data_IF_837790006902
#
_entry.id   IF_837790006902
#
_cell.length_a   1.000
_cell.length_b   1.000
_cell.length_c   1.000
_cell.angle_alpha   90.00
_cell.angle_beta   90.00
_cell.angle_gamma   90.00
#
_symmetry.space_group_name_H-M   'P 1'
#
loop_
_entity.id
_entity.type
_entity.pdbx_description
1 polymer ?
#
# COMPACT_ATOMS: atom_id res chain seq x y z
N UNK A 1 5.05 9.85 -16.88
CA UNK A 1 5.22 9.61 -15.54
C UNK A 1 5.47 8.06 -14.60
N UNK A 2 6.42 7.55 -14.62
CA UNK A 2 6.89 5.88 -14.32
C UNK A 2 8.13 6.07 -15.64
N UNK A 3 8.61 6.34 -15.55
CA UNK A 3 9.75 6.05 -16.31
C UNK A 3 10.88 5.02 -15.49
N UNK A 4 11.10 5.46 -14.18
CA UNK A 4 11.83 4.51 -13.25
C UNK A 4 10.88 3.42 -12.48
N UNK A 5 10.18 3.30 -13.05
CA UNK A 5 9.24 1.34 -12.47
C UNK A 5 9.78 0.63 -12.97
N UNK A 6 10.69 0.39 -13.95
CA UNK A 6 11.23 -0.80 -14.68
C UNK A 6 11.82 -1.45 -13.70
N UNK A 7 12.93 -0.48 -12.97
CA UNK A 7 14.04 -1.02 -12.23
C UNK A 7 13.24 -1.85 -10.89
N UNK A 8 11.84 -1.82 -10.53
CA UNK A 8 11.19 -2.42 -9.68
C UNK A 8 10.05 -3.14 -10.43
N UNK A 9 9.91 -3.20 -11.79
CA UNK A 9 9.27 -4.47 -12.14
C UNK A 9 10.33 -5.61 -11.84
N UNK A 10 11.14 -6.17 -10.92
CA UNK A 10 11.70 -7.27 -10.73
C UNK A 10 11.43 -8.20 -9.79
N UNK A 11 11.86 -9.28 -9.69
CA UNK A 11 11.37 -10.56 -8.63
C UNK A 11 10.64 -9.89 -7.24
N UNK A 12 11.28 -9.12 -6.75
CA UNK A 12 11.16 -8.27 -5.45
C UNK A 12 9.01 -7.97 -5.19
N UNK A 13 9.45 -6.96 -6.61
CA UNK A 13 8.46 -6.09 -6.70
C UNK A 13 7.18 -7.27 -7.34
N UNK A 14 7.38 -8.26 -7.95
CA UNK A 14 6.16 -8.65 -8.56
C UNK A 14 5.61 -9.34 -7.06
N UNK A 15 6.58 -9.89 -5.77
CA UNK A 15 5.92 -10.40 -5.24
C UNK A 15 5.46 -9.14 -4.09
N UNK A 16 5.78 -8.35 -3.94
CA UNK A 16 5.03 -7.08 -3.38
C UNK A 16 3.60 -6.75 -4.20
N UNK A 17 3.75 -6.72 -5.70
CA UNK A 17 2.21 -6.80 -6.08
C UNK A 17 1.61 -7.56 -5.93
N UNK A 18 2.16 -8.82 -6.14
CA UNK A 18 0.72 -10.43 -5.21
C UNK A 18 0.31 -10.01 -3.61
N UNK A 19 0.74 -9.59 -3.18
CA UNK A 19 0.74 -9.37 -2.12
C UNK A 19 -0.20 -8.14 -1.85
N UNK A 20 0.35 -7.35 -2.22
CA UNK A 20 -1.27 -6.34 -2.51
C UNK A 20 -2.49 -6.56 -3.31
N UNK A 21 -2.19 -7.45 -3.95
CA UNK A 21 -3.50 -8.02 -4.71
C UNK A 21 -4.34 -8.67 -3.57
N UNK A 22 -3.87 -9.67 -3.13
CA UNK A 22 -4.50 -10.33 -2.17
C UNK A 22 -4.98 -9.85 -1.05
N UNK A 23 -4.01 -8.43 -0.27
CA UNK A 23 -4.82 -7.65 0.53
C UNK A 23 -5.66 -7.01 0.18
N UNK A 24 -5.34 -6.24 -0.93
CA UNK A 24 -6.73 -5.55 -1.32
C UNK A 24 -7.87 -6.11 -1.91
N UNK A 25 -8.11 -7.42 -2.58
CA UNK A 25 -9.12 -8.19 -2.46
C UNK A 25 -10.35 -8.34 -1.27
N UNK A 26 -9.17 -8.72 -0.22
CA UNK A 26 -9.71 -8.87 1.35
C UNK A 26 -10.53 -7.67 1.49
N UNK A 27 -9.92 -6.88 1.38
CA UNK A 27 -10.48 -5.55 2.14
C UNK A 27 -11.01 -4.59 1.18
N UNK A 28 -11.49 -5.23 -0.01
CA UNK A 28 -12.31 -4.35 -1.07
C UNK A 28 -11.63 -2.49 -1.42
N UNK A 29 -10.54 -2.64 -1.12
CA UNK A 29 -9.40 -1.44 -1.08
C UNK A 29 -8.51 -1.40 -2.29
N UNK A 30 -8.22 -0.14 -3.25
CA UNK A 30 -7.46 -0.34 -4.14
C UNK A 30 -6.10 -0.65 -3.65
N UNK A 31 -5.01 -1.19 -4.40
CA UNK A 31 -3.30 -1.55 -3.95
C UNK A 31 -3.03 -0.55 -3.13
N UNK A 32 -2.86 1.01 -4.00
CA UNK A 32 -2.76 2.23 -3.04
C UNK A 32 -3.13 2.73 -2.02
N UNK A 33 -4.31 2.26 -1.65
CA UNK A 33 -5.13 2.46 -0.24
C UNK A 33 -4.25 1.66 0.87
N UNK A 34 -4.04 -0.04 0.71
CA UNK A 34 -3.50 -0.83 1.12
C UNK A 34 -2.32 -0.63 1.45
N UNK A 35 -1.24 0.24 0.09
CA UNK A 35 0.15 0.23 0.73
C UNK A 35 0.43 1.27 1.48
N UNK A 36 -0.42 2.50 0.83
CA UNK A 36 -0.40 4.19 1.96
C UNK A 36 -0.86 3.19 3.13
N UNK A 37 -2.18 2.35 3.86
CA UNK A 37 -2.48 1.88 5.41
C UNK A 37 -1.39 0.79 5.98
N UNK A 38 -0.68 0.47 5.25
CA UNK A 38 0.71 -0.83 5.35
C UNK A 38 1.83 0.62 5.97
N UNK A 39 2.16 1.36 5.44
CA UNK A 39 2.67 2.75 6.35
C UNK A 39 2.88 3.34 7.32
N UNK A 40 1.09 3.78 7.23
CA UNK A 40 0.90 4.42 8.63
C UNK A 40 1.02 3.33 9.65
N UNK A 41 0.63 1.92 9.24
CA UNK A 41 0.20 1.24 10.21
C UNK A 41 2.05 0.85 11.19
N UNK A 42 3.10 1.24 10.32
CA UNK A 42 4.27 0.85 10.57
C UNK A 42 5.30 1.55 12.08
N UNK A 43 5.95 0.68 12.66
CA UNK A 43 6.36 1.57 13.76
C UNK A 43 7.51 2.06 12.78
N UNK A 44 7.80 3.45 14.09
CA UNK A 44 8.53 4.36 13.72
C UNK A 44 8.05 5.23 12.43
N UNK A 45 6.96 5.30 12.17
CA UNK A 45 6.17 6.06 10.94
C UNK A 45 5.30 6.51 11.70
N UNK A 46 5.47 8.28 11.83
CA UNK A 46 4.27 8.95 12.89
C UNK A 46 3.41 9.29 11.88
N UNK A 47 3.31 10.02 10.58
CA UNK A 47 2.76 10.69 9.96
C UNK A 47 3.17 10.72 8.62
N UNK A 48 2.26 9.43 7.44
CA UNK A 48 3.03 9.94 5.97
C UNK A 48 2.64 10.99 5.26
N UNK A 49 3.60 11.45 4.57
CA UNK A 49 3.20 13.15 3.69
C UNK A 49 2.47 12.21 2.48
N UNK A 50 1.17 12.89 1.67
CA UNK A 50 0.88 12.04 0.74
C UNK A 50 -0.44 13.14 0.36
N UNK A 51 0.08 12.95 -1.42
CA UNK A 51 -0.75 14.47 -1.79
C UNK A 51 -1.72 13.69 -2.95
N UNK A 52 -3.18 15.21 -2.94
CA UNK A 52 -3.70 14.53 -3.94
C UNK A 52 -3.87 15.73 -4.42
N UNK A 53 -3.66 15.07 -6.38
CA UNK A 53 -3.58 16.52 -7.12
C UNK A 53 -5.48 16.35 -8.25
N UNK A 54 -6.63 15.77 -7.60
CA UNK A 54 -7.81 15.55 -7.77
C UNK A 54 -8.58 15.10 -6.71
N UNK A 55 -9.91 15.36 -6.33
CA UNK A 55 -10.51 15.02 -5.41
C UNK A 55 -10.88 13.88 -4.85
N UNK A 56 -10.78 12.87 -6.32
CA UNK A 56 -11.10 11.46 -5.86
C UNK A 56 -9.65 10.84 -5.45
N UNK A 57 -8.81 11.21 -5.43
CA UNK A 57 -7.49 10.82 -4.99
C UNK A 57 -7.34 11.11 -3.14
N UNK A 58 -8.25 12.45 -3.17
CA UNK A 58 -8.54 12.93 -1.37
C UNK A 58 -9.58 11.59 -0.84
N UNK A 59 -10.06 11.64 -1.64
CA UNK A 59 -11.21 10.19 -0.83
C UNK A 59 -10.27 8.58 -0.69
N UNK A 60 -9.29 8.19 -1.35
CA UNK A 60 -8.56 7.40 -1.16
C UNK A 60 -7.66 7.50 -0.18
N UNK A 61 -7.11 8.78 0.21
CA UNK A 61 -6.24 8.95 1.12
C UNK A 61 -6.61 8.51 2.54
N UNK A 62 -7.92 9.22 2.46
CA UNK A 62 -9.24 9.04 3.67
C UNK A 62 -9.08 7.65 3.69
N UNK A 63 -9.43 6.95 2.82
CA UNK A 63 -9.79 5.43 3.30
C UNK A 63 -8.62 4.47 3.68
N UNK A 64 -7.28 5.19 2.80
CA UNK A 64 -6.14 4.36 3.07
C UNK A 64 -6.22 4.99 5.09
N UNK A 65 -5.97 6.08 5.41
CA UNK A 65 -6.13 6.25 7.00
C UNK A 65 -6.85 5.52 7.65
N UNK A 66 -8.10 5.00 7.37
CA UNK A 66 -8.85 4.49 8.26
C UNK A 66 -8.81 3.08 8.03
N UNK A 67 -8.23 2.50 7.07
CA UNK A 67 -8.41 1.00 6.88
C UNK A 67 -7.64 0.25 7.86
N UNK A 68 -8.32 -0.30 8.30
CA UNK A 68 -7.26 -1.43 9.38
C UNK A 68 -6.87 -2.83 9.02
N UNK A 69 -5.54 -2.98 8.46
CA UNK A 69 -5.10 -4.30 8.02
C UNK A 69 -4.49 -5.06 9.18
N UNK A 70 -5.13 -6.49 8.80
CA UNK A 70 -4.95 -7.38 10.12
C UNK A 70 -3.74 -7.84 10.52
N UNK A 71 -3.17 -8.58 11.28
CA UNK A 71 -2.23 -8.90 11.45
C UNK A 71 -1.43 -9.91 10.88
N UNK A 72 -2.27 -10.61 9.64
CA UNK A 72 -1.93 -11.28 8.89
C UNK A 72 -1.54 -10.35 7.23
N UNK A 73 -2.16 -9.53 7.45
CA UNK A 73 -2.18 -9.22 5.94
C UNK A 73 -0.66 -8.02 6.50
N UNK A 74 -0.14 -7.55 7.53
CA UNK A 74 0.76 -6.88 7.75
C UNK A 74 1.67 -7.98 7.65
N UNK A 75 1.77 -8.93 7.93
CA UNK A 75 3.18 -10.13 7.96
C UNK A 75 3.14 -10.42 6.59
N UNK A 76 2.24 -10.39 5.80
CA UNK A 76 2.23 -11.06 4.27
C UNK A 76 2.87 -9.56 3.49
N UNK A 77 2.31 -8.68 4.02
CA UNK A 77 3.00 -7.61 3.37
C UNK A 77 4.37 -7.00 3.70
N UNK A 78 4.77 -7.32 4.88
CA UNK A 78 6.26 -7.47 5.47
C UNK A 78 7.52 -8.52 5.12
N UNK A 79 6.33 -9.64 4.82
CA UNK A 79 7.62 -10.51 3.80
C UNK A 79 7.78 -10.31 2.48
N UNK A 80 6.07 -9.97 2.01
CA UNK A 80 6.88 -9.58 0.49
C UNK A 80 7.69 -8.22 0.24
N UNK A 81 7.59 -7.46 1.09
CA UNK A 81 8.53 -6.39 1.18
C UNK A 81 10.34 -6.31 1.71
N UNK A 82 10.05 -7.53 2.61
CA UNK A 82 11.92 -7.90 2.41
C UNK A 82 12.32 -8.68 1.57
#
# INVERSE_FOLDING_TARGET
RGGGVKDYLNGRGMRILAALDAVSSRHSAKQAEVALAWVIARPGVTAPIASATKPEQMDSLIKAASLKLSAADMAELDKASD
#
